data_IF_721794668930
#
_entry.id   IF_721794668930
#
_cell.length_a   1.000
_cell.length_b   1.000
_cell.length_c   1.000
_cell.angle_alpha   90.00
_cell.angle_beta   90.00
_cell.angle_gamma   90.00
#
_symmetry.space_group_name_H-M   'P 1'
#
loop_
_entity.id
_entity.type
_entity.pdbx_description
1 polymer ?
#
# COMPACT_ATOMS: atom_id res chain seq x y z
N UNK A 1 20.15 -9.38 -7.94
CA UNK A 1 18.97 -9.39 -8.17
C UNK A 1 18.62 -8.68 -6.80
N UNK A 2 18.45 -9.59 -5.77
CA UNK A 2 17.75 -8.63 -4.78
C UNK A 2 17.95 -7.44 -3.99
N UNK A 3 19.05 -7.09 -4.24
CA UNK A 3 19.56 -5.85 -3.83
C UNK A 3 18.94 -4.68 -4.79
N UNK A 4 18.67 -5.04 -5.68
CA UNK A 4 18.35 -4.38 -7.00
C UNK A 4 16.73 -4.02 -7.12
N UNK A 5 16.21 -5.17 -6.48
CA UNK A 5 14.69 -5.25 -6.36
C UNK A 5 14.06 -4.64 -5.10
N UNK A 6 15.06 -4.59 -3.78
CA UNK A 6 14.37 -3.51 -2.82
C UNK A 6 15.11 -2.24 -3.10
N UNK A 7 15.65 -2.12 -4.05
CA UNK A 7 16.32 -0.66 -4.26
C UNK A 7 15.14 0.04 -4.96
N UNK A 8 14.53 -0.63 -5.92
CA UNK A 8 13.78 0.03 -7.10
C UNK A 8 12.35 0.11 -6.09
N UNK A 9 11.78 -0.55 -5.34
CA UNK A 9 10.67 -0.87 -5.01
C UNK A 9 10.68 0.32 -3.23
N UNK A 10 12.15 0.26 -2.98
CA UNK A 10 12.47 1.56 -1.89
C UNK A 10 11.97 2.92 -2.32
N UNK A 11 12.66 3.35 -3.76
CA UNK A 11 12.75 4.38 -4.68
C UNK A 11 11.14 4.85 -5.01
N UNK A 12 10.63 3.58 -5.48
CA UNK A 12 9.09 3.73 -5.74
C UNK A 12 8.46 4.45 -4.79
N UNK A 13 8.32 3.86 -3.49
CA UNK A 13 7.76 3.98 -2.49
C UNK A 13 7.46 5.45 -1.85
N UNK A 14 9.59 5.83 -1.79
CA UNK A 14 9.45 6.99 -1.63
C UNK A 14 9.32 8.21 -2.29
N UNK A 15 9.32 7.82 -4.02
CA UNK A 15 8.16 8.78 -4.57
C UNK A 15 6.72 9.20 -4.65
N UNK A 16 6.55 7.94 -4.25
CA UNK A 16 4.78 8.10 -4.09
C UNK A 16 4.65 8.87 -2.72
N UNK A 17 5.68 9.05 -1.78
CA UNK A 17 5.43 9.47 -0.27
C UNK A 17 5.25 11.04 -0.39
N UNK A 18 6.55 11.13 -1.84
CA UNK A 18 7.07 12.57 -1.77
C UNK A 18 6.01 13.48 -2.45
N UNK A 19 5.41 12.65 -3.81
CA UNK A 19 3.79 13.03 -4.03
C UNK A 19 3.11 13.04 -3.38
N UNK A 20 2.85 12.57 -2.05
CA UNK A 20 1.72 12.67 -1.34
C UNK A 20 1.74 13.68 -0.82
N UNK A 21 3.37 13.97 -0.30
CA UNK A 21 3.30 15.08 0.98
C UNK A 21 3.52 16.59 -0.17
N UNK A 22 3.89 17.03 -1.63
CA UNK A 22 3.64 17.69 -2.37
C UNK A 22 1.54 18.22 -2.38
N UNK A 23 1.45 19.15 -1.91
CA UNK A 23 -0.08 19.70 -1.88
C UNK A 23 -0.38 20.58 -3.04
N UNK A 24 0.62 21.56 -3.17
CA UNK A 24 0.40 22.53 -4.20
C UNK A 24 1.84 22.32 -5.38
N UNK A 25 1.80 21.32 -6.04
CA UNK A 25 2.64 20.99 -7.08
C UNK A 25 4.40 21.51 -6.78
N UNK A 26 4.43 21.49 -5.71
CA UNK A 26 5.87 21.88 -4.48
C UNK A 26 6.89 20.30 -4.56
N UNK A 27 6.49 19.49 -5.23
CA UNK A 27 7.21 18.18 -5.39
C UNK A 27 8.70 17.84 -5.11
N UNK A 28 9.27 19.42 -5.95
CA UNK A 28 10.56 19.60 -6.00
C UNK A 28 11.21 19.87 -4.51
N UNK A 29 10.19 20.86 -4.02
CA UNK A 29 10.80 21.64 -2.95
C UNK A 29 11.00 20.37 -1.49
N UNK A 30 9.61 19.54 -1.79
CA UNK A 30 9.71 18.27 -1.06
C UNK A 30 10.57 17.74 -1.47
N UNK A 31 11.03 16.59 -2.65
CA UNK A 31 12.26 16.01 -2.52
C UNK A 31 13.28 16.52 -2.36
N UNK A 32 13.99 17.93 -2.45
CA UNK A 32 14.78 18.65 -1.82
C UNK A 32 15.27 18.74 -0.73
N UNK A 33 13.68 18.98 0.40
CA UNK A 33 14.11 18.80 1.57
C UNK A 33 14.49 17.71 2.43
N UNK A 34 13.94 16.81 1.55
CA UNK A 34 13.83 15.05 2.11
C UNK A 34 15.31 14.85 1.54
N UNK A 35 15.61 14.82 0.87
CA UNK A 35 17.18 14.89 0.33
C UNK A 35 18.18 15.16 1.04
N UNK A 36 17.93 16.41 1.40
CA UNK A 36 18.80 16.84 2.56
C UNK A 36 18.77 16.64 3.83
N UNK A 37 17.64 16.28 4.25
CA UNK A 37 17.50 15.43 5.27
C UNK A 37 18.54 13.96 5.62
N UNK A 38 18.63 13.05 4.80
CA UNK A 38 18.99 12.22 4.20
C UNK A 38 20.45 12.60 4.19
N UNK A 39 20.83 13.24 3.53
CA UNK A 39 22.47 13.34 3.36
C UNK A 39 22.84 13.88 4.89
N UNK A 40 22.51 14.93 5.78
CA UNK A 40 22.44 15.09 6.72
C UNK A 40 22.56 13.92 8.05
N UNK A 41 21.54 12.85 8.22
CA UNK A 41 21.32 11.64 8.93
C UNK A 41 22.53 10.97 8.40
N UNK A 42 23.09 10.80 7.42
CA UNK A 42 24.08 10.24 6.41
C UNK A 42 25.69 10.27 7.00
N UNK A 43 25.40 11.85 7.04
CA UNK A 43 26.94 12.81 7.73
C UNK A 43 27.20 12.49 9.38
N UNK A 44 25.58 12.30 10.14
CA UNK A 44 25.81 12.14 11.47
C UNK A 44 26.29 10.11 11.80
N UNK A 45 25.20 9.68 10.29
CA UNK A 45 25.89 8.23 10.85
C UNK A 45 27.08 7.70 10.76
N UNK A 46 27.81 8.89 9.92
CA UNK A 46 29.30 8.05 9.25
C UNK A 46 30.11 8.64 10.69
N UNK A 47 29.98 9.67 11.11
CA UNK A 47 30.28 10.29 12.05
C UNK A 47 30.60 9.32 13.45
N UNK A 48 29.09 8.99 13.92
CA UNK A 48 28.89 7.90 14.94
C UNK A 48 29.83 6.60 14.36
N UNK A 49 29.47 6.09 13.62
CA UNK A 49 30.34 4.87 12.82
C UNK A 49 31.79 5.26 12.91
N UNK A 50 32.43 6.26 12.57
CA UNK A 50 34.06 6.07 13.13
C UNK A 50 34.36 6.58 15.04
N UNK A 51 33.04 6.85 15.39
CA UNK A 51 33.13 6.84 16.71
C UNK A 51 33.19 5.61 17.87
N UNK A 52 32.54 4.69 16.91
CA UNK A 52 31.91 3.63 17.52
C UNK A 52 32.89 2.17 17.20
N UNK A 53 33.81 2.74 15.99
CA UNK A 53 34.29 1.48 15.21
C UNK A 53 35.82 1.04 16.07
N UNK A 54 35.77 2.20 17.07
CA UNK A 54 37.28 1.56 17.63
C UNK A 54 36.67 0.55 19.04
N UNK A 55 35.78 0.74 19.37
CA UNK A 55 34.71 0.56 20.70
C UNK A 55 34.48 -1.34 19.99
N UNK A 56 33.99 -1.25 19.00
CA UNK A 56 32.80 -2.77 18.18
C UNK A 56 33.64 -3.35 17.79
N UNK A 57 35.12 -3.25 17.11
CA UNK A 57 36.45 -3.77 15.89
C UNK A 57 36.74 -5.02 16.69
N UNK A 58 36.96 -5.32 18.04
CA UNK A 58 37.71 -6.01 18.78
C UNK A 58 36.51 -7.82 19.26
N UNK A 59 35.28 -7.24 19.17
CA UNK A 59 34.46 -7.75 19.55
C UNK A 59 33.06 -8.35 19.06
N UNK A 60 32.78 -9.74 17.61
CA UNK A 60 32.00 -9.81 16.93
C UNK A 60 30.63 -9.75 17.63
N UNK A 61 30.95 -10.26 18.40
CA UNK A 61 29.54 -10.76 19.08
C UNK A 61 28.58 -9.30 19.38
N UNK A 62 29.50 -8.46 20.41
CA UNK A 62 29.25 -6.92 20.30
C UNK A 62 28.42 -6.40 18.85
N UNK A 63 29.21 -6.51 18.02
CA UNK A 63 29.15 -5.69 16.21
C UNK A 63 27.35 -6.68 16.35
N UNK A 64 27.15 -7.99 16.36
CA UNK A 64 25.79 -8.59 16.07
C UNK A 64 24.92 -7.98 16.52
N UNK A 65 24.99 -7.63 18.07
CA UNK A 65 23.96 -7.27 18.92
C UNK A 65 23.79 -5.97 18.06
N UNK A 66 24.76 -4.71 18.11
CA UNK A 66 24.39 -3.62 17.39
C UNK A 66 23.51 -3.99 16.66
N UNK A 67 24.26 -4.26 15.71
CA UNK A 67 23.44 -4.10 13.89
C UNK A 67 21.98 -5.31 14.51
N UNK A 68 21.38 -6.08 15.16
CA UNK A 68 19.75 -6.66 15.15
C UNK A 68 19.13 -5.43 15.85
N UNK A 69 20.18 -4.88 17.28
CA UNK A 69 19.64 -3.69 17.78
C UNK A 69 19.30 -2.65 16.64
N UNK A 70 20.18 -1.64 16.30
CA UNK A 70 19.61 -1.21 15.30
C UNK A 70 18.77 -1.34 13.86
N UNK A 71 18.64 -2.29 12.93
CA UNK A 71 18.00 -2.93 12.63
C UNK A 71 16.58 -3.17 12.78
N UNK A 72 16.10 -3.35 14.07
CA UNK A 72 15.68 -3.52 14.55
C UNK A 72 14.45 -2.42 14.84
N UNK A 73 15.07 -0.70 15.23
CA UNK A 73 15.02 0.19 15.61
C UNK A 73 14.46 0.95 14.15
N UNK A 74 15.45 0.77 13.02
CA UNK A 74 14.96 1.22 11.43
C UNK A 74 13.94 0.58 10.63
N UNK A 75 13.84 -1.19 11.34
CA UNK A 75 12.75 -1.71 10.58
C UNK A 75 11.12 -1.02 12.00
N UNK A 76 11.02 -1.10 12.97
CA UNK A 76 10.13 -0.24 13.58
C UNK A 76 9.96 1.13 13.21
N UNK A 77 11.03 2.14 12.87
CA UNK A 77 10.43 3.40 12.31
C UNK A 77 9.89 3.23 11.45
N UNK A 78 9.91 2.23 10.21
CA UNK A 78 10.34 1.92 8.97
C UNK A 78 8.12 1.77 8.89
N UNK A 79 8.02 0.74 9.98
CA UNK A 79 6.53 0.53 10.43
C UNK A 79 6.02 1.65 10.69
N UNK A 80 6.02 2.07 11.66
CA UNK A 80 5.54 3.53 11.86
C UNK A 80 4.94 4.42 10.83
N UNK A 81 6.29 4.96 10.17
CA UNK A 81 6.13 5.86 9.27
C UNK A 81 4.85 5.79 8.24
N UNK A 82 5.12 4.26 7.99
CA UNK A 82 3.60 3.75 7.29
C UNK A 82 2.40 3.60 7.47
N UNK A 83 2.60 3.05 8.85
CA UNK A 83 0.92 3.50 9.80
C UNK A 83 0.54 4.87 9.68
N UNK A 84 1.44 5.96 10.13
CA UNK A 84 1.10 7.39 10.14
C UNK A 84 0.63 8.09 8.66
N UNK A 85 0.66 7.58 7.37
CA UNK A 85 0.85 8.05 6.31
C UNK A 85 -1.03 7.82 6.21
N UNK A 86 -1.13 9.00 5.52
CA UNK A 86 -2.89 9.05 5.34
C UNK A 86 -3.20 9.51 3.69
N UNK A 87 -2.77 8.31 3.39
CA UNK A 87 -3.38 8.53 1.55
C UNK A 87 -4.55 9.01 1.10
N UNK A 88 -4.77 10.02 0.45
CA UNK A 88 -5.72 10.46 -0.65
C UNK A 88 -7.17 9.37 -1.38
N UNK A 89 -5.89 7.97 -1.39
CA UNK A 89 -6.25 6.83 -2.59
C UNK A 89 -6.23 5.74 -1.80
N UNK A 90 -7.71 5.28 -1.93
CA UNK A 90 -7.93 3.73 -1.52
C UNK A 90 -7.01 2.20 -2.11
N UNK A 91 -6.38 1.71 -0.89
CA UNK A 91 -5.79 0.48 -1.35
C UNK A 91 -6.94 -0.65 -1.36
N UNK A 92 -6.57 -1.88 -1.97
CA UNK A 92 -7.74 -2.89 -1.73
C UNK A 92 -7.70 -3.55 -0.82
N UNK A 93 -7.32 -3.83 0.31
CA UNK A 93 -7.02 -4.17 1.67
C UNK A 93 -7.99 -2.97 2.85
N UNK A 94 -7.78 -1.50 2.02
CA UNK A 94 -8.68 -0.21 3.29
C UNK A 94 -9.75 -0.39 2.47
N UNK A 95 -9.96 -0.27 1.34
CA UNK A 95 -11.21 -0.73 1.13
C UNK A 95 -11.85 -1.78 1.12
N UNK A 96 -11.43 -2.79 1.48
CA UNK A 96 -12.48 -4.43 1.63
C UNK A 96 -12.68 -4.06 3.07
N UNK A 97 -12.02 -3.24 4.21
CA UNK A 97 -11.99 -2.91 6.11
C UNK A 97 -13.44 -1.88 5.78
N UNK A 98 -13.00 -1.18 4.94
CA UNK A 98 -14.36 0.33 4.63
C UNK A 98 -15.35 -0.42 4.72
N UNK A 99 -15.79 -0.94 3.14
CA UNK A 99 -16.58 -1.89 3.13
C UNK A 99 -17.14 -3.06 4.01
N UNK A 100 -16.70 -3.59 4.52
CA UNK A 100 -17.49 -4.43 5.49
C UNK A 100 -17.98 -3.24 6.91
N UNK A 101 -16.83 -2.38 7.26
CA UNK A 101 -17.50 -1.83 8.16
C UNK A 101 -18.67 -0.93 7.92
N UNK A 102 -18.79 -0.84 6.65
CA UNK A 102 -19.99 0.21 6.41
C UNK A 102 -21.29 -0.69 6.62
N UNK A 103 -20.93 -1.95 6.00
CA UNK A 103 -22.00 -2.99 5.77
C UNK A 103 -22.53 -3.00 6.91
N UNK A 104 -21.83 -3.51 8.34
CA UNK A 104 -22.19 -3.76 9.70
C UNK A 104 -22.56 -2.11 10.42
N UNK A 105 -21.77 -1.28 10.38
CA UNK A 105 -22.42 -0.25 10.87
C UNK A 105 -23.00 0.66 10.00
N UNK A 106 -23.24 0.91 9.13
CA UNK A 106 -23.95 1.99 8.02
C UNK A 106 -23.69 3.28 8.31
N UNK A 107 -22.05 3.40 9.16
CA UNK A 107 -21.45 4.81 8.63
C UNK A 107 -19.81 4.83 8.33
N UNK A 108 -19.47 5.42 7.66
CA UNK A 108 -18.27 5.57 7.40
C UNK A 108 -17.09 6.25 8.22
N UNK A 109 -16.01 5.64 9.24
CA UNK A 109 -15.08 5.88 9.85
C UNK A 109 -14.33 6.83 9.29
N UNK A 110 -13.52 7.35 10.02
CA UNK A 110 -12.38 8.50 9.83
C UNK A 110 -11.21 7.44 9.10
N UNK A 111 -10.86 8.16 8.26
CA UNK A 111 -9.28 7.89 7.59
C UNK A 111 -8.43 7.61 8.57
N UNK A 112 -8.27 7.92 9.87
CA UNK A 112 -7.32 7.31 10.98
C UNK A 112 -7.67 6.30 11.26
N UNK A 113 -9.06 6.30 12.00
CA UNK A 113 -9.57 4.73 12.02
C UNK A 113 -9.73 3.80 11.04
N UNK A 114 -9.90 3.66 10.13
CA UNK A 114 -10.04 2.89 9.14
C UNK A 114 -7.86 2.60 8.79
N UNK A 115 -7.47 3.81 8.82
CA UNK A 115 -5.62 3.16 9.09
C UNK A 115 -5.46 2.40 9.85
N UNK A 116 -5.87 2.61 11.15
CA UNK A 116 -5.34 1.46 12.30
C UNK A 116 -6.30 0.44 12.20
N UNK A 117 -7.13 -0.11 11.56
CA UNK A 117 -7.68 -1.04 11.44
C UNK A 117 -6.58 -2.23 10.75
N UNK A 118 -6.42 -1.33 9.13
CA UNK A 118 -5.31 -1.89 8.29
C UNK A 118 -4.03 -2.68 8.81
N UNK A 119 -4.00 -4.22 8.35
CA UNK A 119 -3.11 -4.43 8.54
C UNK A 119 -2.22 -4.74 7.45
N UNK A 120 -0.71 -4.34 8.26
CA UNK A 120 0.71 -3.60 7.22
C UNK A 120 1.30 -5.02 7.01
N UNK A 121 1.71 -5.91 7.72
CA UNK A 121 2.89 -6.60 7.53
C UNK A 121 2.98 -8.13 7.13
N UNK A 122 1.22 -8.37 7.24
CA UNK A 122 0.73 -9.74 6.97
C UNK A 122 -0.26 -10.00 6.25
N UNK A 123 -0.93 -9.60 4.84
CA UNK A 123 -1.90 -9.28 4.51
C UNK A 123 -1.55 -10.57 3.54
N UNK A 124 -1.77 -11.71 3.40
CA UNK A 124 -2.60 -12.68 2.41
C UNK A 124 -3.70 -12.97 2.33
N UNK A 125 -4.31 -12.15 1.77
CA UNK A 125 -5.62 -12.11 0.92
C UNK A 125 -5.78 -13.26 -0.20
N UNK A 126 -6.75 -14.18 -0.02
CA UNK A 126 -7.19 -15.17 -0.59
C UNK A 126 -8.31 -14.46 -1.80
N UNK A 127 -8.42 -13.58 -1.94
CA UNK A 127 -9.00 -12.95 -2.95
C UNK A 127 -8.50 -11.97 -3.64
N UNK A 128 -8.61 -12.64 -4.95
CA UNK A 128 -7.79 -11.83 -5.66
C UNK A 128 -8.51 -11.05 -6.36
N UNK A 129 -8.62 -9.71 -6.91
CA UNK A 129 -9.14 -8.47 -7.63
C UNK A 129 -8.22 -8.07 -8.44
N UNK A 130 -8.91 -8.27 -9.84
CA UNK A 130 -8.28 -7.93 -11.14
C UNK A 130 -8.87 -6.96 -11.40
N UNK A 131 -8.11 -5.49 -10.94
CA UNK A 131 -8.68 -4.35 -11.68
C UNK A 131 -8.23 -4.03 -13.30
N UNK A 132 -8.97 -3.37 -14.03
CA UNK A 132 -8.42 -3.18 -15.85
C UNK A 132 -8.20 -4.22 -16.45
N UNK A 133 -8.67 -5.45 -16.16
CA UNK A 133 -9.01 -6.68 -17.21
C UNK A 133 -9.50 -6.30 -18.50
N UNK A 134 -9.21 -6.68 -19.61
CA UNK A 134 -9.71 -6.85 -20.33
C UNK A 134 -11.34 -7.56 -20.64
N UNK A 135 -12.04 -6.97 -21.44
CA UNK A 135 -13.19 -8.05 -21.17
C UNK A 135 -13.53 -8.96 -21.60
N UNK A 136 -13.07 -9.81 -22.79
CA UNK A 136 -12.34 -10.75 -23.32
C UNK A 136 -12.15 -11.49 -22.09
N UNK A 137 -11.31 -11.42 -21.54
CA UNK A 137 -10.63 -12.32 -20.56
C UNK A 137 -11.54 -12.84 -19.25
N UNK A 138 -12.36 -11.74 -19.05
CA UNK A 138 -13.53 -12.25 -18.08
C UNK A 138 -15.02 -12.72 -18.33
N UNK A 139 -14.78 -13.67 -19.61
CA UNK A 139 -16.01 -14.23 -20.31
C UNK A 139 -15.77 -16.01 -20.19
N UNK A 140 -15.17 -16.50 -19.06
CA UNK A 140 -14.81 -17.69 -19.14
C UNK A 140 -15.39 -18.65 -18.08
N UNK A 141 -15.81 -17.89 -17.41
CA UNK A 141 -16.77 -18.86 -16.19
C UNK A 141 -18.20 -18.99 -15.97
N UNK A 142 -18.32 -20.08 -15.77
CA UNK A 142 -19.65 -20.72 -15.85
C UNK A 142 -20.70 -20.17 -15.01
N UNK A 143 -20.47 -19.75 -13.61
CA UNK A 143 -21.21 -19.46 -12.76
C UNK A 143 -20.90 -17.77 -11.54
N UNK A 144 -21.25 -16.93 -12.44
CA UNK A 144 -20.58 -15.67 -12.67
C UNK A 144 -22.36 -14.94 -12.04
N UNK A 145 -21.87 -14.00 -11.06
CA UNK A 145 -22.42 -12.71 -10.90
C UNK A 145 -22.18 -11.54 -11.39
N UNK A 146 -22.91 -10.97 -12.83
CA UNK A 146 -22.45 -9.75 -13.50
C UNK A 146 -23.12 -8.14 -12.82
N UNK A 147 -22.53 -7.02 -12.65
CA UNK A 147 -23.15 -6.24 -12.79
C UNK A 147 -22.40 -5.41 -14.36
N UNK A 148 -23.10 -4.78 -15.08
CA UNK A 148 -22.66 -4.06 -16.09
C UNK A 148 -23.57 -2.86 -16.68
N UNK A 149 -22.70 -1.59 -16.41
CA UNK A 149 -23.23 -0.56 -17.24
C UNK A 149 -22.38 -0.26 -18.38
N UNK A 150 -22.92 1.07 -18.83
CA UNK A 150 -22.02 1.98 -20.12
C UNK A 150 -20.62 2.45 -19.84
N UNK A 151 -20.29 2.89 -18.35
CA UNK A 151 -18.93 2.81 -17.62
C UNK A 151 -17.73 1.75 -17.13
N UNK A 152 -18.65 0.96 -16.39
CA UNK A 152 -17.94 -0.35 -16.33
C UNK A 152 -19.17 -1.42 -16.37
N UNK A 153 -17.70 -2.28 -16.52
CA UNK A 153 -18.17 -4.38 -15.68
C UNK A 153 -17.87 -4.90 -15.05
N UNK A 154 -18.58 -4.97 -13.65
CA UNK A 154 -18.25 -5.87 -12.59
C UNK A 154 -18.00 -7.73 -12.64
N UNK A 155 -17.45 -8.48 -12.70
CA UNK A 155 -18.13 -9.63 -12.66
C UNK A 155 -16.94 -10.66 -11.77
N UNK A 156 -18.15 -11.26 -10.66
CA UNK A 156 -17.32 -12.11 -9.82
C UNK A 156 -17.46 -13.67 -10.11
N UNK A 157 -16.84 -14.29 -10.09
CA UNK A 157 -16.80 -15.86 -9.80
C UNK A 157 -17.19 -16.44 -8.74
N UNK A 158 -18.43 -16.91 -8.46
CA UNK A 158 -18.69 -17.61 -7.22
C UNK A 158 -18.43 -18.60 -6.56
N UNK A 159 -17.33 -19.34 -7.63
CA UNK A 159 -16.60 -20.31 -6.94
C UNK A 159 -15.44 -20.46 -6.74
N UNK A 160 -14.82 -19.39 -7.33
CA UNK A 160 -13.10 -19.09 -6.75
C UNK A 160 -13.01 -18.15 -6.35
N UNK A 161 -14.19 -17.23 -5.76
CA UNK A 161 -14.26 -15.89 -4.96
C UNK A 161 -12.81 -14.95 -5.34
N UNK A 162 -13.12 -15.15 -7.28
CA UNK A 162 -11.85 -14.02 -8.08
C UNK A 162 -13.28 -12.97 -8.44
N UNK A 163 -12.67 -11.54 -7.86
CA UNK A 163 -13.04 -10.36 -8.82
C UNK A 163 -12.39 -9.99 -10.16
N UNK A 164 -13.60 -9.38 -11.31
CA UNK A 164 -12.78 -8.89 -11.78
C UNK A 164 -13.57 -7.42 -12.26
N UNK A 165 -12.87 -6.20 -12.42
CA UNK A 165 -13.32 -5.37 -13.62
C UNK A 165 -12.78 -4.71 -14.10
N UNK A 166 -13.73 -4.00 -15.21
CA UNK A 166 -13.37 -3.52 -16.60
C UNK A 166 -14.00 -2.42 -16.58
N UNK A 167 -12.97 -1.24 -17.41
CA UNK A 167 -13.94 0.00 -17.22
C UNK A 167 -13.98 0.79 -18.83
N UNK A 168 -14.87 1.14 -19.02
CA UNK A 168 -14.85 1.79 -20.31
C UNK A 168 -13.34 3.14 -20.82
N UNK A 169 -13.49 3.49 -21.44
CA UNK A 169 -12.05 4.62 -21.93
C UNK A 169 -13.01 5.51 -21.66
N UNK A 170 -14.08 5.93 -21.41
CA UNK A 170 -14.99 7.32 -21.32
C UNK A 170 -15.11 7.41 -19.38
N UNK A 171 -14.51 6.08 -19.00
CA UNK A 171 -14.73 6.09 -17.52
C UNK A 171 -14.07 7.22 -16.27
N UNK A 172 -14.59 7.77 -15.29
CA UNK A 172 -13.35 8.79 -14.59
C UNK A 172 -13.05 7.98 -13.50
N UNK A 173 -12.39 9.00 -12.51
CA UNK A 173 -12.16 8.17 -11.34
C UNK A 173 -13.43 7.84 -10.55
N UNK A 174 -14.42 8.19 -10.11
CA UNK A 174 -15.85 8.22 -9.81
C UNK A 174 -16.09 6.93 -10.15
N UNK A 175 -16.27 6.85 -11.29
CA UNK A 175 -16.54 5.33 -11.99
C UNK A 175 -15.43 4.40 -11.72
N UNK A 176 -14.47 4.21 -11.25
CA UNK A 176 -13.48 3.21 -10.93
C UNK A 176 -13.86 3.26 -9.39
N UNK A 177 -14.37 3.95 -8.52
CA UNK A 177 -14.46 4.05 -7.14
C UNK A 177 -15.63 3.29 -6.48
N UNK A 178 -16.75 3.57 -7.84
CA UNK A 178 -18.32 3.22 -7.59
C UNK A 178 -17.49 1.48 -8.34
N UNK A 179 -16.87 0.62 -9.21
CA UNK A 179 -16.92 -0.22 -9.36
C UNK A 179 -16.04 -1.03 -8.51
N UNK A 180 -15.11 -0.73 -8.10
CA UNK A 180 -14.65 -1.13 -6.82
C UNK A 180 -15.02 -1.24 -5.91
N UNK A 181 -16.10 -0.53 -5.19
CA UNK A 181 -17.28 -0.72 -4.00
C UNK A 181 -18.36 -2.23 -4.88
N UNK A 182 -18.85 -1.83 -5.82
CA UNK A 182 -19.82 -2.76 -6.35
C UNK A 182 -19.24 -4.20 -6.35
N UNK A 183 -18.25 -4.12 -6.53
CA UNK A 183 -17.17 -5.61 -6.62
C UNK A 183 -16.86 -6.06 -5.18
N UNK A 184 -16.78 -5.08 -3.61
CA UNK A 184 -16.59 -5.36 -2.41
C UNK A 184 -18.03 -5.89 -2.12
N UNK A 185 -19.18 -5.29 -2.62
CA UNK A 185 -19.86 -5.26 -1.93
C UNK A 185 -20.79 -6.68 -2.34
N UNK A 186 -20.72 -7.29 -3.83
CA UNK A 186 -21.33 -8.90 -4.73
C UNK A 186 -20.46 -9.97 -3.48
N UNK A 187 -18.73 -9.30 -3.53
CA UNK A 187 -18.24 -10.63 -2.85
C UNK A 187 -18.87 -10.53 -1.15
N UNK A 188 -18.82 -9.49 -0.43
CA UNK A 188 -19.67 -9.65 0.79
C UNK A 188 -21.00 -10.49 0.51
N UNK A 189 -21.58 -10.08 0.05
CA UNK A 189 -23.17 -10.78 -0.28
C UNK A 189 -23.29 -12.34 -0.12
N UNK A 190 -21.58 -12.87 -0.13
CA UNK A 190 -21.87 -14.36 -0.19
C UNK A 190 -21.68 -14.58 1.54
N UNK A 191 -21.58 -13.70 2.36
CA UNK A 191 -20.85 -14.15 3.60
C UNK A 191 -21.94 -13.75 4.74
#
# INVERSE_FOLDING_TARGET
MIRTVVGVAGSATRTTVINHQAILDNVGDVAAKDGSQETLINVFALLCSLLLLPVVSKNAVFVWLLFCLFTFIHLYGNYRAVKMLQFRTLNQSLLRIVVKDYIQTRKIGTVNEMNNKEPILLHWSSSRHYYGCRLSDMSASSNKLSFVCSKFTVICDLRSNYGYVSMASVSNISDQLRAALCLELMLNMRA
#
